data_IF_796058642823
#
_entry.id   IF_796058642823
#
_cell.length_a   1.000
_cell.length_b   1.000
_cell.length_c   1.000
_cell.angle_alpha   90.00
_cell.angle_beta   90.00
_cell.angle_gamma   90.00
#
_symmetry.space_group_name_H-M   'P 1'
#
loop_
_entity.id
_entity.type
_entity.pdbx_description
1 polymer ?
#
# COMPACT_ATOMS: atom_id res chain seq x y z
N UNK A 1 -32.71 7.79 20.53
CA UNK A 1 -31.51 8.34 20.18
C UNK A 1 -31.42 8.86 18.88
N UNK A 2 -31.81 9.93 18.38
CA UNK A 2 -31.34 10.46 16.77
C UNK A 2 -30.21 10.18 16.70
N UNK A 3 -29.84 9.34 15.30
CA UNK A 3 -28.94 9.51 14.33
C UNK A 3 -28.93 10.61 13.74
N UNK A 4 -27.56 11.41 14.03
CA UNK A 4 -27.54 12.82 13.20
C UNK A 4 -26.98 12.27 12.04
N UNK A 5 -26.98 12.97 10.90
CA UNK A 5 -26.70 12.95 8.99
C UNK A 5 -25.93 12.44 9.22
N UNK A 6 -25.54 11.33 8.41
CA UNK A 6 -24.22 10.56 7.81
C UNK A 6 -22.94 11.82 7.35
N UNK A 7 -22.05 12.12 7.89
CA UNK A 7 -20.79 12.84 7.48
C UNK A 7 -20.81 12.39 5.75
N UNK A 8 -21.11 13.42 5.54
CA UNK A 8 -20.93 13.42 4.13
C UNK A 8 -19.01 13.56 3.38
N UNK A 9 -18.90 12.45 3.18
CA UNK A 9 -17.36 12.53 2.93
C UNK A 9 -17.10 12.74 1.71
N UNK A 10 -16.81 14.19 1.30
CA UNK A 10 -16.29 14.78 0.30
C UNK A 10 -14.92 14.14 -0.18
N UNK A 11 -14.56 13.74 -1.27
CA UNK A 11 -13.28 13.42 -1.31
C UNK A 11 -12.15 14.63 -0.99
N UNK A 12 -10.77 13.89 -0.77
CA UNK A 12 -9.85 14.79 -0.47
C UNK A 12 -9.99 16.55 -1.28
N UNK A 13 -10.15 17.55 -1.14
CA UNK A 13 -10.80 18.48 -1.66
C UNK A 13 -9.53 19.13 -2.47
N UNK A 14 -8.46 18.83 -2.00
CA UNK A 14 -7.27 19.14 -2.98
C UNK A 14 -6.95 17.94 -4.28
N UNK A 15 -7.37 16.75 -3.85
CA UNK A 15 -7.10 16.10 -4.85
C UNK A 15 -8.19 15.99 -6.01
N UNK A 16 -9.66 16.64 -5.80
CA UNK A 16 -10.56 16.86 -6.43
C UNK A 16 -10.13 18.41 -7.49
N UNK A 17 -9.66 18.74 -6.75
CA UNK A 17 -9.17 20.36 -7.65
C UNK A 17 -8.28 20.21 -8.69
N UNK A 18 -6.77 19.22 -8.29
CA UNK A 18 -6.31 19.14 -9.48
C UNK A 18 -6.70 17.87 -10.28
N UNK A 19 -7.54 16.92 -9.85
CA UNK A 19 -8.25 16.06 -11.12
C UNK A 19 -8.94 16.91 -12.19
N UNK A 20 -9.96 17.98 -11.57
CA UNK A 20 -10.49 18.85 -12.54
C UNK A 20 -9.84 20.09 -13.00
N UNK A 21 -8.48 20.36 -12.49
CA UNK A 21 -7.56 20.80 -13.71
C UNK A 21 -6.77 19.84 -14.48
N UNK A 22 -6.29 18.62 -14.29
CA UNK A 22 -5.88 18.18 -15.40
C UNK A 22 -6.84 17.82 -16.23
N UNK A 23 -8.11 17.70 -16.11
CA UNK A 23 -8.93 17.34 -16.97
C UNK A 23 -9.21 18.42 -17.50
N UNK A 24 -9.30 20.02 -16.87
CA UNK A 24 -9.71 20.70 -18.18
C UNK A 24 -8.78 21.35 -18.76
N UNK A 25 -7.34 21.13 -18.82
CA UNK A 25 -6.21 21.24 -19.58
C UNK A 25 -6.28 20.58 -20.34
N UNK A 26 -6.78 19.39 -20.25
CA UNK A 26 -6.77 18.22 -21.25
C UNK A 26 -7.58 18.08 -22.05
N UNK A 27 -9.03 18.80 -21.79
CA UNK A 27 -10.15 19.37 -22.88
C UNK A 27 -9.69 20.94 -23.41
N UNK A 28 -9.19 21.40 -22.98
CA UNK A 28 -8.24 22.99 -23.74
C UNK A 28 -7.62 22.74 -24.81
N UNK A 29 -6.53 21.54 -24.27
CA UNK A 29 -5.45 20.69 -25.53
C UNK A 29 -6.32 20.18 -26.62
N UNK A 30 -7.17 19.55 -26.38
CA UNK A 30 -8.55 18.69 -27.64
C UNK A 30 -8.09 19.66 -28.41
N UNK A 31 -8.82 20.98 -27.62
CA UNK A 31 -10.43 21.94 -28.70
C UNK A 31 -8.64 22.81 -29.05
N UNK A 32 -7.79 23.16 -28.55
CA UNK A 32 -6.75 23.63 -29.33
C UNK A 32 -5.98 22.93 -30.27
N UNK A 33 -6.32 21.62 -30.28
CA UNK A 33 -5.42 21.11 -31.88
C UNK A 33 -6.68 20.67 -32.93
N UNK A 34 -8.08 20.53 -32.35
CA UNK A 34 -8.84 20.35 -33.59
C UNK A 34 -9.16 22.07 -34.48
N UNK A 35 -8.13 23.08 -33.89
CA UNK A 35 -8.70 24.18 -34.87
C UNK A 35 -7.73 24.42 -35.25
N UNK A 36 -7.46 24.69 -36.73
CA UNK A 36 -6.43 25.48 -37.56
C UNK A 36 -5.78 26.57 -37.19
N UNK A 37 -6.45 27.30 -36.45
CA UNK A 37 -6.73 28.81 -36.01
C UNK A 37 -5.89 29.17 -35.15
N UNK A 38 -5.77 28.16 -34.10
CA UNK A 38 -5.16 28.41 -32.83
C UNK A 38 -3.57 28.50 -32.76
N UNK A 39 -3.42 30.01 -31.84
CA UNK A 39 -2.01 30.37 -31.68
C UNK A 39 -1.31 28.95 -31.39
N UNK A 40 -0.01 29.07 -31.77
CA UNK A 40 0.60 27.78 -31.63
C UNK A 40 1.58 28.23 -30.35
N UNK A 41 1.69 29.63 -29.27
CA UNK A 41 1.94 29.36 -28.24
C UNK A 41 1.24 29.32 -26.87
N UNK A 42 -0.10 29.02 -27.42
CA UNK A 42 -1.26 29.07 -26.34
C UNK A 42 -1.13 27.21 -26.09
N UNK A 43 -1.27 26.97 -27.76
CA UNK A 43 -0.63 25.00 -27.35
C UNK A 43 0.48 24.58 -26.65
N UNK A 44 1.37 25.68 -27.09
CA UNK A 44 2.83 24.95 -26.33
C UNK A 44 2.93 25.29 -24.94
N UNK A 45 2.05 26.45 -24.42
CA UNK A 45 1.78 26.73 -23.43
C UNK A 45 0.93 25.85 -22.40
N UNK A 46 0.05 25.39 -22.72
CA UNK A 46 -1.26 24.21 -22.75
C UNK A 46 -0.20 23.14 -22.02
N UNK A 47 0.34 22.54 -23.00
CA UNK A 47 1.11 21.29 -23.24
C UNK A 47 2.27 21.05 -21.78
N UNK A 48 2.76 22.62 -22.10
CA UNK A 48 3.79 23.23 -20.60
C UNK A 48 3.12 23.00 -19.41
N UNK A 49 1.87 23.75 -18.99
CA UNK A 49 1.21 23.66 -18.05
C UNK A 49 1.31 21.70 -17.77
N UNK A 50 0.32 21.20 -18.75
CA UNK A 50 -0.06 19.24 -18.35
C UNK A 50 1.29 18.92 -18.23
N UNK A 51 2.59 19.37 -18.48
CA UNK A 51 3.26 18.45 -18.58
C UNK A 51 3.76 18.83 -17.09
N UNK A 52 4.05 19.85 -16.51
CA UNK A 52 4.36 20.54 -14.96
C UNK A 52 3.11 19.85 -14.04
N UNK A 53 1.92 19.74 -14.60
CA UNK A 53 0.72 19.25 -13.55
C UNK A 53 0.96 17.76 -13.43
N UNK A 54 0.96 17.01 -14.57
CA UNK A 54 1.44 15.67 -14.87
C UNK A 54 2.96 15.17 -13.89
N UNK A 55 3.91 16.05 -14.01
CA UNK A 55 4.89 16.32 -13.09
C UNK A 55 4.75 16.24 -11.60
N UNK A 56 3.95 17.05 -11.91
CA UNK A 56 3.25 17.37 -10.08
C UNK A 56 2.61 16.13 -8.92
N UNK A 57 1.64 15.98 -9.81
CA UNK A 57 0.64 14.27 -9.62
C UNK A 57 1.68 13.62 -9.66
N UNK A 58 2.85 12.94 -10.44
CA UNK A 58 3.90 12.10 -10.20
C UNK A 58 4.75 12.44 -9.08
N UNK A 59 4.83 13.53 -8.65
CA UNK A 59 5.64 13.93 -7.08
C UNK A 59 5.20 13.75 -6.05
N UNK A 60 3.72 14.14 -6.19
CA UNK A 60 2.46 13.69 -5.18
C UNK A 60 2.23 12.65 -5.38
N UNK A 61 2.48 11.02 -6.15
CA UNK A 61 1.88 9.59 -5.89
C UNK A 61 0.48 10.25 -6.84
N UNK A 62 0.10 11.13 -6.99
CA UNK A 62 -1.13 10.83 -7.97
C UNK A 62 -1.49 10.91 -9.28
N UNK A 63 -2.28 10.23 -9.59
CA UNK A 63 -2.46 9.80 -10.73
C UNK A 63 -1.66 8.84 -11.84
N UNK A 64 -0.77 8.27 -11.27
CA UNK A 64 0.21 7.44 -11.62
C UNK A 64 -0.65 6.57 -12.24
N UNK A 65 -0.31 6.18 -13.68
CA UNK A 65 -0.56 4.71 -14.53
C UNK A 65 0.05 3.98 -15.11
N UNK A 66 0.08 2.87 -15.59
CA UNK A 66 0.69 1.83 -15.98
C UNK A 66 2.06 2.34 -16.89
N UNK A 67 1.45 3.60 -17.70
CA UNK A 67 2.48 4.10 -19.00
C UNK A 67 3.39 4.36 -18.10
N UNK A 68 3.28 4.99 -17.06
CA UNK A 68 3.94 6.37 -16.28
C UNK A 68 4.80 4.99 -15.79
N UNK A 69 4.53 4.40 -15.03
CA UNK A 69 5.82 2.87 -15.24
C UNK A 69 6.76 2.25 -15.56
N UNK A 70 6.04 1.98 -16.90
CA UNK A 70 6.91 1.53 -17.76
C UNK A 70 7.94 2.65 -18.66
N UNK A 71 7.07 3.89 -19.18
CA UNK A 71 8.28 4.84 -19.81
C UNK A 71 8.90 5.73 -18.49
N UNK A 72 8.93 6.53 -18.22
CA UNK A 72 9.32 6.93 -16.56
C UNK A 72 10.30 5.75 -15.40
N UNK A 73 9.50 4.75 -15.67
CA UNK A 73 10.53 4.64 -14.51
C UNK A 73 11.04 3.03 -15.06
N UNK A 74 10.37 3.00 -15.84
CA UNK A 74 11.18 1.20 -16.92
C UNK A 74 10.92 0.03 -15.28
N UNK A 75 9.49 0.31 -15.23
CA UNK A 75 8.89 -0.61 -14.31
C UNK A 75 7.97 -1.60 -14.81
N UNK A 76 7.76 -2.65 -14.82
CA UNK A 76 6.78 -3.53 -16.07
C UNK A 76 6.08 -4.77 -15.05
N UNK A 77 5.30 -4.97 -15.62
CA UNK A 77 4.06 -5.98 -14.82
C UNK A 77 5.03 -7.37 -14.90
N UNK A 78 5.51 -8.38 -14.35
CA UNK A 78 6.09 -9.37 -15.11
C UNK A 78 5.38 -10.40 -14.62
N UNK A 79 4.03 -10.37 -14.05
CA UNK A 79 2.93 -11.68 -13.87
C UNK A 79 2.32 -11.94 -12.96
N UNK A 80 1.29 -12.66 -12.58
CA UNK A 80 0.62 -13.10 -11.43
C UNK A 80 1.07 -13.80 -10.04
N UNK A 81 1.28 -13.33 -9.04
CA UNK A 81 1.57 -14.13 -8.28
C UNK A 81 0.46 -15.24 -7.32
N UNK A 82 0.92 -16.64 -7.37
CA UNK A 82 0.26 -17.86 -7.43
C UNK A 82 0.80 -17.90 -6.01
N UNK A 83 -0.67 -18.70 -5.27
CA UNK A 83 -0.28 -19.12 -3.97
C UNK A 83 0.25 -20.40 -4.13
N UNK A 84 1.54 -20.59 -3.17
CA UNK A 84 1.69 -21.86 -3.22
C UNK A 84 0.92 -23.28 -3.03
N UNK A 85 1.27 -24.34 -3.34
CA UNK A 85 0.25 -25.35 -3.06
C UNK A 85 0.33 -25.97 -1.59
N UNK A 86 -0.70 -26.55 -0.60
CA UNK A 86 -0.62 -26.52 0.35
C UNK A 86 0.76 -27.83 0.83
N UNK A 87 1.03 -27.91 0.20
CA UNK A 87 2.32 -29.15 0.26
C UNK A 87 3.56 -28.43 0.60
N UNK A 88 3.76 -27.53 0.15
CA UNK A 88 4.96 -26.09 -0.25
C UNK A 88 4.49 -25.76 1.38
N UNK A 89 3.63 -25.87 1.58
CA UNK A 89 3.11 -24.75 3.29
C UNK A 89 3.89 -25.46 4.09
N UNK A 90 5.15 -26.50 3.82
CA UNK A 90 4.85 -27.68 5.18
C UNK A 90 5.70 -26.73 6.53
N UNK A 91 6.15 -25.50 6.19
CA UNK A 91 7.06 -24.67 7.54
C UNK A 91 5.95 -24.20 8.20
N UNK A 92 4.52 -23.92 7.93
CA UNK A 92 3.17 -23.35 8.46
C UNK A 92 2.67 -24.67 9.48
N UNK A 93 3.40 -24.74 10.73
CA UNK A 93 3.56 -25.65 11.65
C UNK A 93 1.42 -25.24 11.80
N UNK A 94 0.89 -26.83 12.11
CA UNK A 94 -0.45 -26.54 12.98
C UNK A 94 -0.43 -25.92 14.09
N UNK A 95 0.75 -25.78 15.00
CA UNK A 95 1.04 -25.08 15.82
C UNK A 95 1.10 -23.52 15.57
N UNK A 96 0.79 -22.97 14.46
CA UNK A 96 0.59 -21.39 14.34
C UNK A 96 -0.82 -20.92 15.09
N UNK A 97 -1.68 -21.71 15.17
CA UNK A 97 -2.55 -21.81 16.00
C UNK A 97 -2.44 -21.33 17.70
N UNK A 98 -1.53 -21.59 17.46
CA UNK A 98 -0.64 -20.48 18.86
C UNK A 98 -0.38 -19.74 18.62
N UNK A 99 -1.32 -18.48 19.63
CA UNK A 99 -0.94 -17.00 20.43
C UNK A 99 -1.72 -17.88 21.50
N UNK A 100 -0.57 -17.83 22.18
CA UNK A 100 -0.28 -18.07 23.81
C UNK A 100 -1.24 -17.21 24.64
N UNK A 101 -2.97 -17.76 24.65
CA UNK A 101 -3.76 -16.86 25.27
C UNK A 101 -4.35 -15.62 24.67
N UNK A 102 -3.15 -14.72 24.01
CA UNK A 102 -4.02 -12.99 23.11
C UNK A 102 -3.69 -13.70 22.12
N UNK A 103 -5.01 -12.98 21.01
CA UNK A 103 -5.20 -12.71 19.50
C UNK A 103 -4.77 -14.56 18.79
N UNK A 104 -5.70 -15.48 19.67
CA UNK A 104 -6.22 -16.29 18.62
C UNK A 104 -6.91 -15.78 17.14
N UNK A 105 -6.72 -17.10 16.33
CA UNK A 105 -7.66 -16.48 15.53
C UNK A 105 -9.24 -16.47 15.59
N UNK A 106 -9.66 -16.88 16.42
CA UNK A 106 -11.17 -16.55 16.97
C UNK A 106 -11.13 -15.09 17.47
N UNK A 107 -10.73 -15.14 18.40
CA UNK A 107 -10.37 -13.25 19.02
C UNK A 107 -10.34 -12.26 18.25
N UNK A 108 -9.22 -12.51 17.13
CA UNK A 108 -9.00 -11.43 15.75
C UNK A 108 -10.26 -11.33 14.92
N UNK A 109 -10.79 -12.69 15.06
CA UNK A 109 -11.65 -12.56 13.87
C UNK A 109 -13.37 -11.62 14.53
N UNK A 110 -13.11 -12.01 16.07
CA UNK A 110 -14.30 -11.40 16.57
C UNK A 110 -14.04 -9.93 16.90
N UNK A 111 -12.55 -9.61 16.74
CA UNK A 111 -12.43 -8.21 17.02
C UNK A 111 -12.94 -7.67 15.28
N UNK A 112 -12.44 -8.01 14.07
CA UNK A 112 -12.61 -7.92 13.14
C UNK A 112 -13.85 -7.44 12.78
N UNK A 113 -15.17 -8.52 13.65
CA UNK A 113 -16.04 -8.23 13.05
C UNK A 113 -16.92 -7.35 13.93
N UNK A 114 -16.74 -7.25 15.00
CA UNK A 114 -16.79 -5.54 16.02
C UNK A 114 -16.72 -4.52 15.31
N UNK A 115 -15.75 -4.48 14.32
CA UNK A 115 -15.19 -3.66 13.51
C UNK A 115 -16.24 -3.35 12.24
N UNK A 116 -16.29 -4.18 11.85
CA UNK A 116 -17.25 -4.24 10.70
C UNK A 116 -18.67 -3.66 10.96
N UNK A 117 -19.19 -4.09 12.13
CA UNK A 117 -20.60 -3.36 12.91
C UNK A 117 -20.67 -1.96 13.17
N UNK A 118 -19.17 -1.65 13.54
CA UNK A 118 -19.19 -0.10 13.85
C UNK A 118 -18.71 0.95 12.69
N UNK A 119 -18.18 0.61 12.04
CA UNK A 119 -17.43 1.45 11.24
C UNK A 119 -18.50 1.01 9.80
N UNK A 120 -19.09 2.46 9.20
CA UNK A 120 -19.35 2.00 7.70
C UNK A 120 -17.77 2.95 6.91
N UNK A 121 -17.39 2.01 6.37
CA UNK A 121 -16.24 1.42 5.79
C UNK A 121 -15.88 3.00 4.69
N UNK A 122 -15.64 3.90 5.08
CA UNK A 122 -15.86 5.04 3.85
C UNK A 122 -14.54 6.05 3.69
N UNK A 123 -13.83 5.79 4.77
CA UNK A 123 -12.42 6.80 4.96
C UNK A 123 -11.06 5.58 5.06
N UNK A 124 -9.89 5.95 4.31
CA UNK A 124 -8.85 5.66 4.75
C UNK A 124 -8.64 5.49 6.71
N UNK A 125 -8.60 6.27 7.24
CA UNK A 125 -8.64 5.90 8.91
C UNK A 125 -9.35 5.04 9.20
N UNK A 126 -10.59 4.23 8.65
CA UNK A 126 -11.48 3.25 9.12
C UNK A 126 -11.14 2.11 8.51
N UNK A 127 -10.46 1.76 7.20
CA UNK A 127 -9.23 1.02 6.66
C UNK A 127 -8.29 0.80 7.73
N UNK A 128 -7.48 1.57 7.91
CA UNK A 128 -6.37 1.31 9.45
C UNK A 128 -6.80 0.43 10.63
N UNK A 129 -7.94 0.59 10.79
CA UNK A 129 -8.26 -0.16 12.18
C UNK A 129 -8.67 -1.61 11.72
N UNK A 130 -8.55 -1.79 10.43
CA UNK A 130 -8.74 -3.18 9.97
C UNK A 130 -7.03 -3.87 9.91
N UNK A 131 -6.39 -2.84 9.37
CA UNK A 131 -5.13 -3.54 9.53
C UNK A 131 -4.15 -3.88 11.08
N UNK A 132 -4.80 -3.32 12.05
CA UNK A 132 -4.21 -3.46 12.94
C UNK A 132 -4.32 -4.60 13.61
N UNK A 133 -5.81 -5.34 13.95
CA UNK A 133 -5.94 -7.01 14.14
C UNK A 133 -5.33 -8.05 13.42
N UNK A 134 -5.61 -7.45 11.66
CA UNK A 134 -4.27 -8.87 11.10
C UNK A 134 -2.81 -8.64 11.61
N UNK A 135 -2.43 -7.53 11.56
CA UNK A 135 -0.84 -7.46 11.94
C UNK A 135 -0.86 -8.11 13.31
N UNK A 136 -1.66 -7.31 14.48
CA UNK A 136 -1.28 -7.92 15.52
C UNK A 136 -1.46 -9.92 15.39
N UNK A 137 -2.64 -10.55 14.94
CA UNK A 137 -2.34 -12.04 14.36
C UNK A 137 -1.52 -12.33 13.78
N UNK A 138 -0.65 -11.81 12.47
CA UNK A 138 0.75 -12.05 12.01
C UNK A 138 1.62 -11.98 13.19
N UNK A 139 1.43 -11.09 13.69
CA UNK A 139 3.02 -10.91 15.19
C UNK A 139 2.59 -12.17 16.30
N UNK A 140 1.25 -12.73 16.65
CA UNK A 140 1.12 -13.91 17.18
C UNK A 140 1.26 -15.00 16.40
N UNK A 141 1.20 -15.24 15.43
CA UNK A 141 2.15 -16.27 14.66
C UNK A 141 3.55 -16.47 14.45
N UNK A 142 3.76 -15.28 14.86
CA UNK A 142 5.89 -15.44 14.32
C UNK A 142 6.22 -15.10 15.62
N UNK A 143 5.58 -14.95 16.45
CA UNK A 143 6.92 -14.64 18.01
C UNK A 143 6.91 -16.58 18.43
N UNK A 144 8.31 -16.46 19.25
CA UNK A 144 7.93 -17.82 19.69
C UNK A 144 7.90 -17.92 21.14
N UNK A 145 7.58 -19.39 21.35
CA UNK A 145 6.85 -19.91 22.29
C UNK A 145 7.87 -19.48 23.69
N UNK A 146 7.44 -18.89 24.74
CA UNK A 146 8.08 -18.27 25.87
C UNK A 146 8.54 -16.75 25.26
N UNK A 147 9.27 -16.34 24.44
CA UNK A 147 9.22 -14.95 24.18
C UNK A 147 8.10 -14.16 23.82
N UNK A 148 7.35 -14.19 24.91
CA UNK A 148 6.14 -12.94 25.30
C UNK A 148 6.54 -11.39 26.27
N UNK A 149 8.17 -10.94 25.50
CA UNK A 149 7.86 -9.67 25.84
C UNK A 149 7.69 -9.33 24.47
N UNK A 150 6.81 -7.85 24.96
CA UNK A 150 6.50 -7.13 23.20
C UNK A 150 7.42 -6.60 22.76
N UNK A 151 8.65 -7.34 22.23
CA UNK A 151 9.77 -6.87 21.77
C UNK A 151 10.22 -7.30 20.36
N UNK A 152 9.00 -7.66 19.60
CA UNK A 152 9.51 -8.52 18.23
C UNK A 152 8.12 -7.98 16.62
N UNK A 153 7.50 -6.83 17.21
CA UNK A 153 7.34 -5.92 15.93
C UNK A 153 6.33 -4.43 16.10
N UNK A 154 7.23 -3.93 15.54
CA UNK A 154 6.67 -2.34 15.74
C UNK A 154 5.79 -1.92 14.80
N UNK A 155 4.56 -1.86 14.80
CA UNK A 155 3.84 -1.04 13.46
C UNK A 155 3.89 0.25 13.54
N UNK A 156 4.46 0.94 12.70
CA UNK A 156 4.62 2.48 12.50
C UNK A 156 3.86 2.84 11.59
N UNK A 157 3.07 4.10 12.19
CA UNK A 157 2.33 4.73 10.60
C UNK A 157 3.63 5.27 10.18
N UNK A 158 4.29 5.51 8.63
CA UNK A 158 5.37 5.57 8.36
C UNK A 158 5.56 7.06 7.52
N UNK A 159 6.41 7.60 7.81
CA UNK A 159 6.16 9.23 7.20
C UNK A 159 7.20 8.77 5.66
N UNK A 160 6.56 10.48 4.64
CA UNK A 160 6.99 9.79 3.32
C UNK A 160 8.60 9.62 2.97
N UNK A 161 8.94 8.33 2.38
CA UNK A 161 9.62 7.82 1.16
C UNK A 161 10.06 8.94 0.61
N UNK A 162 10.77 9.84 0.22
CA UNK A 162 11.54 10.81 -0.63
C UNK A 162 12.89 10.37 -1.88
N UNK A 163 12.58 10.22 -3.53
CA UNK A 163 13.54 9.58 -3.79
C UNK A 163 13.44 10.87 -4.98
N UNK A 164 15.03 11.35 -5.00
CA UNK A 164 15.07 12.55 -6.33
C UNK A 164 16.22 12.09 -7.23
N UNK A 165 15.98 11.74 -8.47
CA UNK A 165 16.83 10.89 -9.66
C UNK A 165 17.07 12.10 -10.75
N UNK A 166 17.76 11.75 -11.65
CA UNK A 166 17.39 12.03 -13.37
C UNK A 166 17.65 11.23 -13.96
N UNK A 167 17.06 10.78 -14.98
CA UNK A 167 16.97 9.81 -16.81
C UNK A 167 16.94 10.79 -17.82
N UNK A 168 17.57 10.43 -17.85
CA UNK A 168 17.49 11.32 -19.86
C UNK A 168 17.20 12.65 -19.79
N UNK A 169 18.15 13.02 -18.93
CA UNK A 169 17.74 14.75 -18.70
C UNK A 169 16.58 15.50 -18.06
N UNK A 170 15.69 14.30 -17.59
CA UNK A 170 15.09 15.12 -16.68
C UNK A 170 14.84 14.79 -14.99
N UNK A 171 14.92 15.23 -14.27
CA UNK A 171 15.09 15.40 -13.36
C UNK A 171 13.50 14.53 -12.46
N UNK A 172 13.71 13.57 -12.12
CA UNK A 172 11.94 13.13 -11.09
C UNK A 172 12.34 13.47 -9.94
N UNK A 173 11.18 13.56 -9.16
CA UNK A 173 10.85 13.18 -7.39
C UNK A 173 9.58 12.22 -7.40
N UNK A 174 10.22 11.41 -6.53
CA UNK A 174 9.25 10.64 -6.32
C UNK A 174 8.99 10.34 -4.89
N UNK A 175 7.66 10.33 -4.20
CA UNK A 175 7.61 10.01 -2.80
C UNK A 175 6.46 8.95 -2.39
N UNK A 176 7.09 8.12 -1.69
CA UNK A 176 6.26 7.00 -1.39
C UNK A 176 5.82 7.23 0.32
N UNK A 177 4.21 6.93 0.26
CA UNK A 177 3.53 6.94 1.56
C UNK A 177 3.34 5.58 1.50
N UNK A 178 3.77 5.41 3.65
CA UNK A 178 3.48 3.64 4.02
C UNK A 178 2.21 4.32 5.12
N UNK A 179 1.33 3.13 5.01
CA UNK A 179 -0.06 3.20 5.95
C UNK A 179 0.56 2.78 7.30
N UNK A 180 0.85 1.79 6.66
CA UNK A 180 1.86 0.82 7.95
C UNK A 180 3.40 0.06 7.96
N UNK A 181 4.01 0.02 8.46
CA UNK A 181 5.75 -0.87 8.13
C UNK A 181 4.93 -2.20 9.25
N UNK A 182 5.40 -3.41 8.97
CA UNK A 182 6.16 -4.43 10.35
C UNK A 182 7.77 -4.53 10.10
N UNK A 183 8.36 -3.89 10.70
CA UNK A 183 10.00 -4.36 11.12
C UNK A 183 9.90 -5.33 12.45
N UNK A 184 10.71 -6.47 12.06
CA UNK A 184 10.72 -7.34 13.33
C UNK A 184 11.65 -6.74 14.23
N UNK A 185 11.72 -6.43 15.49
CA UNK A 185 12.42 -6.03 16.61
C UNK A 185 13.93 -6.87 17.14
N UNK A 186 14.82 -5.91 16.76
CA UNK A 186 16.40 -6.43 17.54
C UNK A 186 16.66 -4.72 18.00
N UNK A 187 15.82 -3.72 17.49
CA UNK A 187 15.93 -2.15 17.91
C UNK A 187 15.49 -1.96 19.21
N UNK A 188 16.38 -0.98 20.13
CA UNK A 188 15.78 -0.63 21.15
C UNK A 188 14.54 0.36 20.78
N UNK A 189 12.97 -0.48 21.21
CA UNK A 189 12.38 0.72 20.85
C UNK A 189 12.26 2.28 20.91
N UNK A 190 13.01 2.63 21.78
CA UNK A 190 13.50 4.27 22.40
C UNK A 190 14.05 4.79 20.61
N UNK A 191 14.46 4.12 20.12
CA UNK A 191 15.61 5.04 19.06
C UNK A 191 14.72 4.91 17.81
N UNK A 192 13.59 4.01 17.61
CA UNK A 192 12.91 4.35 16.26
C UNK A 192 11.43 5.36 16.52
N UNK A 193 10.93 4.89 17.87
CA UNK A 193 10.09 5.96 18.07
C UNK A 193 9.81 7.35 18.83
N UNK A 194 11.19 7.64 18.92
CA UNK A 194 11.78 8.79 19.61
C UNK A 194 11.58 10.08 18.38
N UNK A 195 12.04 9.54 18.13
CA UNK A 195 12.51 10.97 16.46
C UNK A 195 11.03 11.32 15.53
N UNK A 196 10.55 12.37 16.23
CA UNK A 196 9.27 12.92 15.02
C UNK A 196 9.33 12.84 13.82
N UNK A 197 8.52 11.84 13.71
CA UNK A 197 9.01 11.48 12.07
C UNK A 197 9.29 9.93 11.75
N UNK A 198 9.38 8.81 11.48
CA UNK A 198 10.15 7.61 10.88
C UNK A 198 10.59 8.11 9.70
N UNK A 199 12.06 8.59 9.57
CA UNK A 199 13.00 8.58 8.51
C UNK A 199 13.16 7.44 8.00
N UNK A 200 13.03 6.54 7.24
CA UNK A 200 13.15 5.58 6.46
C UNK A 200 14.57 5.91 5.87
N UNK A 201 15.72 6.61 5.70
CA UNK A 201 17.10 6.45 5.70
C UNK A 201 17.47 6.54 6.54
N UNK A 202 17.27 6.44 7.94
CA UNK A 202 18.05 5.49 9.01
C UNK A 202 17.80 3.85 9.25
N UNK A 203 17.12 3.71 8.58
CA UNK A 203 16.91 2.20 8.04
C UNK A 203 17.87 1.84 7.18
N UNK A 204 18.60 2.64 6.11
CA UNK A 204 19.53 2.47 4.90
C UNK A 204 20.84 1.57 5.68
N UNK A 205 21.37 0.97 4.75
CA UNK A 205 22.62 0.49 5.19
C UNK A 205 22.75 -0.73 6.39
N UNK A 206 21.53 -1.14 6.77
CA UNK A 206 21.36 -1.86 7.95
C UNK A 206 21.32 -3.30 7.11
N UNK A 207 21.84 -4.01 7.59
CA UNK A 207 22.35 -5.79 6.52
C UNK A 207 21.04 -6.72 7.33
N UNK A 208 20.15 -6.03 8.01
CA UNK A 208 18.74 -6.64 8.32
C UNK A 208 18.37 -7.34 7.45
N UNK A 209 18.05 -9.13 7.64
CA UNK A 209 17.33 -9.78 6.90
C UNK A 209 15.67 -9.29 6.68
N UNK A 210 15.50 -7.91 7.18
CA UNK A 210 14.32 -7.15 7.26
C UNK A 210 13.37 -7.45 5.27
N UNK A 211 12.28 -9.02 6.08
CA UNK A 211 11.32 -8.59 5.15
C UNK A 211 10.40 -7.74 5.39
N UNK A 212 10.92 -6.39 4.84
CA UNK A 212 9.69 -4.95 5.32
C UNK A 212 8.04 -5.30 4.41
N UNK A 213 7.44 -5.01 5.10
CA UNK A 213 5.84 -4.98 4.49
C UNK A 213 5.24 -3.73 4.16
N UNK A 214 5.28 -3.43 3.33
CA UNK A 214 4.65 -2.03 2.57
C UNK A 214 3.38 -2.05 2.70
N UNK A 215 2.43 -2.02 3.48
CA UNK A 215 0.66 -1.49 2.94
C UNK A 215 0.43 -0.03 2.95
N UNK A 216 -0.67 -0.33 1.75
CA UNK A 216 -1.35 0.94 1.62
C UNK A 216 -2.83 0.89 1.56
N UNK A 217 -3.55 1.37 2.57
CA UNK A 217 -4.88 1.79 2.78
C UNK A 217 -5.74 2.59 1.74
N UNK A 218 -6.55 2.47 1.14
CA UNK A 218 -7.49 2.82 0.26
C UNK A 218 -8.75 3.06 0.85
N UNK A 219 -9.60 4.01 0.19
CA UNK A 219 -10.98 4.54 0.82
C UNK A 219 -11.78 3.54 -0.32
N UNK A 220 -12.46 2.68 -0.01
CA UNK A 220 -14.01 1.82 -0.28
C UNK A 220 -14.05 1.75 -1.42
N UNK A 221 -14.12 3.02 -2.24
CA UNK A 221 -14.97 3.44 -3.71
C UNK A 221 -13.91 3.58 -4.52
N UNK A 222 -12.52 3.34 -4.02
CA UNK A 222 -11.76 2.94 -5.15
C UNK A 222 -11.56 1.62 -5.56
N UNK A 223 -11.41 1.33 -6.43
CA UNK A 223 -10.69 0.11 -6.87
C UNK A 223 -9.65 -0.48 -7.14
N UNK A 224 -8.78 -1.02 -6.08
CA UNK A 224 -7.29 -1.87 -6.45
C UNK A 224 -6.57 -1.69 -7.67
N UNK A 225 -7.44 -2.23 -8.27
CA UNK A 225 -6.27 -2.42 -9.50
C UNK A 225 -6.01 -1.16 -10.16
N UNK A 226 -6.89 0.19 -9.87
CA UNK A 226 -6.42 1.51 -10.50
C UNK A 226 -5.68 2.03 -9.14
N UNK A 227 -5.01 1.50 -8.16
CA UNK A 227 -4.01 2.32 -7.33
C UNK A 227 -2.99 1.00 -7.52
N UNK A 228 -3.12 0.50 -8.44
CA UNK A 228 -1.26 -0.34 -8.32
C UNK A 228 -0.18 0.18 -9.17
N UNK A 229 -0.49 1.26 -10.01
CA UNK A 229 0.46 1.94 -10.53
C UNK A 229 1.20 2.85 -9.34
N UNK A 230 0.21 3.64 -8.45
CA UNK A 230 0.42 4.35 -7.94
C UNK A 230 1.31 3.79 -6.66
N UNK A 231 0.66 2.80 -6.15
CA UNK A 231 1.55 1.91 -4.78
C UNK A 231 2.77 1.14 -5.49
N UNK A 232 2.77 0.85 -6.40
CA UNK A 232 4.16 0.38 -7.37
C UNK A 232 5.47 1.57 -7.44
N UNK A 233 5.24 2.61 -7.47
CA UNK A 233 5.91 4.00 -7.18
C UNK A 233 6.14 4.19 -6.15
N UNK A 234 4.86 3.89 -4.86
CA UNK A 234 5.53 4.45 -3.44
C UNK A 234 6.44 3.27 -3.28
N UNK A 235 6.30 1.96 -3.53
CA UNK A 235 7.49 0.94 -3.19
C UNK A 235 8.92 1.03 -3.67
N UNK A 236 8.39 1.49 -4.85
CA UNK A 236 9.94 1.55 -5.65
C UNK A 236 10.50 2.63 -4.77
N UNK A 237 9.96 4.42 -4.81
CA UNK A 237 10.61 5.06 -3.45
C UNK A 237 11.02 4.40 -2.38
N UNK A 238 10.41 3.39 -1.92
CA UNK A 238 10.82 3.09 -0.46
C UNK A 238 12.00 2.37 -0.65
N UNK A 239 12.14 1.45 -1.62
CA UNK A 239 13.03 0.09 -1.61
C UNK A 239 14.58 1.12 -2.18
N UNK A 240 14.16 1.65 -2.57
CA UNK A 240 15.57 2.65 -3.40
C UNK A 240 15.86 3.21 -2.18
N UNK A 241 15.19 3.93 -1.22
CA UNK A 241 15.28 4.23 0.29
C UNK A 241 16.29 3.64 1.34
N UNK A 242 15.66 2.09 1.01
CA UNK A 242 15.76 1.12 2.02
C UNK A 242 16.85 0.56 1.43
N UNK A 243 17.58 0.43 0.32
CA UNK A 243 18.92 -0.28 -0.47
C UNK A 243 18.12 -1.32 -0.57
N UNK A 244 16.91 -1.66 -0.76
CA UNK A 244 16.13 -3.24 -1.10
C UNK A 244 16.36 -3.60 -2.48
N UNK A 245 16.49 -4.57 -2.78
CA UNK A 245 16.29 -5.46 -3.71
C UNK A 245 14.91 -5.88 -4.48
N UNK A 246 14.33 -5.90 -3.26
CA UNK A 246 12.65 -6.48 -3.34
C UNK A 246 12.14 -6.45 -2.13
N UNK A 247 10.67 -5.80 -2.44
CA UNK A 247 10.19 -4.84 -1.80
C UNK A 247 8.89 -5.49 -1.53
N UNK A 248 8.17 -6.43 -0.94
CA UNK A 248 6.58 -6.73 -0.37
C UNK A 248 5.40 -5.78 0.03
N UNK A 249 4.84 -5.67 -0.63
CA UNK A 249 3.70 -4.51 -0.31
C UNK A 249 1.80 -5.89 -0.44
N UNK A 250 1.19 -4.74 0.32
CA UNK A 250 -0.13 -4.89 0.35
C UNK A 250 -1.47 -3.80 -0.05
N UNK A 251 -1.97 -4.02 -0.62
CA UNK A 251 -2.64 -2.78 -0.72
C UNK A 251 -4.34 -3.50 -0.76
N UNK A 252 -5.42 -2.68 0.38
CA UNK A 252 -6.50 -2.73 0.92
C UNK A 252 -6.92 -1.69 1.09
N UNK A 253 -8.71 -1.94 1.11
CA UNK A 253 -9.25 -1.14 1.34
C UNK A 253 -10.55 -1.79 2.49
N UNK A 254 -9.92 -2.20 2.98
CA UNK A 254 -10.51 -3.10 4.33
C UNK A 254 -11.06 -4.34 3.84
N UNK A 255 -12.08 -4.88 2.73
CA UNK A 255 -12.38 -5.77 2.16
C UNK A 255 -11.69 -6.19 1.41
N UNK A 256 -11.27 -5.88 0.52
CA UNK A 256 -10.52 -6.33 -0.77
C UNK A 256 -8.57 -6.34 0.29
N UNK A 257 -8.16 -7.17 -0.33
CA UNK A 257 -6.77 -7.11 -0.29
C UNK A 257 -6.06 -7.87 -1.59
N UNK A 258 -5.07 -7.14 -1.60
CA UNK A 258 -4.05 -7.54 -2.94
C UNK A 258 -2.78 -7.41 -2.57
N UNK A 259 -1.80 -8.54 -2.94
CA UNK A 259 -0.54 -8.53 -2.80
C UNK A 259 0.24 -8.47 -4.21
N UNK A 260 1.56 -7.22 -3.43
CA UNK A 260 2.42 -6.80 -4.49
C UNK A 260 3.71 -7.39 -4.19
N UNK A 261 4.66 -7.63 -5.30
CA UNK A 261 5.85 -7.67 -5.10
C UNK A 261 6.56 -6.75 -6.08
N UNK A 262 7.60 -6.13 -5.93
CA UNK A 262 8.38 -4.97 -6.64
C UNK A 262 9.48 -5.54 -6.42
N UNK A 263 10.10 -6.08 -7.66
CA UNK A 263 12.12 -6.62 -7.50
C UNK A 263 12.59 -5.48 -8.12
N UNK A 264 13.40 -4.46 -7.64
CA UNK A 264 13.93 -3.70 -8.66
C UNK A 264 15.36 -3.94 -9.40
N UNK A 265 16.15 -3.94 -10.52
CA UNK A 265 17.21 -3.69 -11.61
C UNK A 265 18.44 -3.74 -10.18
N UNK A 266 19.64 -4.64 -10.31
CA UNK A 266 20.45 -4.70 -10.02
C UNK A 266 21.55 -2.97 -10.08
N UNK A 267 21.11 -2.31 -10.78
CA UNK A 267 21.95 -1.35 -10.73
C UNK A 267 20.53 -0.06 -10.16
N UNK A 268 19.30 -0.56 -9.46
CA UNK A 268 18.32 0.02 -8.99
C UNK A 268 17.35 0.65 -9.99
N UNK A 269 17.86 0.79 -11.43
CA UNK A 269 17.05 2.05 -12.15
C UNK A 269 15.95 0.89 -12.51
N UNK A 270 14.48 1.08 -12.28
CA UNK A 270 13.53 0.43 -12.58
C UNK A 270 13.26 -1.26 -12.38
N UNK A 271 12.59 -1.60 -12.92
CA UNK A 271 12.54 -3.40 -12.10
C UNK A 271 11.25 -3.97 -12.84
N UNK A 272 10.75 -4.55 -12.34
CA UNK A 272 9.40 -5.87 -12.57
C UNK A 272 8.56 -5.87 -11.32
N UNK A 273 7.03 -5.55 -11.52
CA UNK A 273 6.42 -6.31 -10.30
C UNK A 273 5.62 -7.16 -10.96
N UNK A 274 4.81 -7.94 -9.66
CA UNK A 274 4.28 -9.03 -9.59
C UNK A 274 2.87 -9.08 -8.91
N UNK A 275 1.49 -9.10 -9.05
CA UNK A 275 0.35 -8.87 -8.23
C UNK A 275 -0.60 -10.17 -8.16
N UNK A 276 -1.10 -10.27 -6.68
CA UNK A 276 -2.30 -11.16 -6.63
C UNK A 276 -3.16 -11.11 -7.16
N UNK A 277 -4.38 -12.04 -7.36
CA UNK A 277 -5.85 -11.87 -7.33
C UNK A 277 -6.09 -11.12 -6.04
N UNK A 278 -7.22 -10.21 -6.39
CA UNK A 278 -7.88 -10.23 -5.08
C UNK A 278 -8.29 -11.30 -4.10
N UNK A 279 -8.07 -10.59 -2.65
CA UNK A 279 -9.06 -11.75 -2.07
C UNK A 279 -9.66 -11.09 -1.38
N UNK A 280 -11.41 -11.40 -1.58
CA UNK A 280 -12.66 -10.58 -0.73
C UNK A 280 -12.44 -10.94 0.56
N UNK A 281 -12.42 -10.35 1.54
CA UNK A 281 -12.69 -10.90 3.25
C UNK A 281 -14.61 -11.00 3.01
N UNK A 282 -14.69 -10.58 2.57
CA UNK A 282 -16.15 -10.07 2.71
C UNK A 282 -17.35 -10.32 1.59
N UNK A 283 -18.33 -10.97 1.91
CA UNK A 283 -19.07 -11.19 0.67
C UNK A 283 -19.94 -10.08 -0.07
N UNK A 284 -19.57 -10.27 -1.10
CA UNK A 284 -20.07 -8.13 -2.02
C UNK A 284 -21.70 -8.82 -1.87
N UNK A 285 -22.19 -9.73 -1.98
CA UNK A 285 -24.11 -10.09 -2.27
C UNK A 285 -24.36 -9.85 -0.79
N UNK A 286 -23.38 -9.38 0.45
CA UNK A 286 -24.33 -9.07 1.85
C UNK A 286 -24.29 -7.84 1.86
N UNK A 287 -23.72 -6.84 1.59
CA UNK A 287 -23.32 -5.98 1.95
C UNK A 287 -24.22 -5.16 2.16
N UNK A 288 -25.65 -5.39 1.80
CA UNK A 288 -26.87 -4.20 2.32
C UNK A 288 -27.38 -4.67 3.72
N UNK A 289 -27.23 -5.50 4.17
CA UNK A 289 -27.93 -6.50 5.30
C UNK A 289 -26.96 -6.76 6.79
N UNK A 290 -25.83 -7.12 6.01
CA UNK A 290 -24.55 -8.18 7.41
C UNK A 290 -23.50 -7.86 6.30
N UNK A 291 -22.14 -7.12 7.05
CA UNK A 291 -20.84 -7.83 6.25
C UNK A 291 -20.58 -9.27 7.07
N UNK A 292 -20.56 -10.28 6.23
CA UNK A 292 -20.01 -11.62 6.67
C UNK A 292 -18.59 -11.90 6.55
N UNK A 293 -18.05 -11.81 7.16
CA UNK A 293 -16.25 -12.01 7.16
C UNK A 293 -16.20 -13.51 6.90
N UNK A 294 -15.41 -13.91 6.08
CA UNK A 294 -15.03 -15.08 5.12
C UNK A 294 -13.40 -15.71 6.55
N UNK A 295 -13.96 -16.20 7.18
CA UNK A 295 -12.99 -16.85 7.94
C UNK A 295 -11.80 -17.55 7.40
N UNK A 296 -12.43 -18.75 6.04
CA UNK A 296 -11.19 -18.90 5.58
C UNK A 296 -10.21 -17.94 4.68
N UNK A 297 -10.95 -16.89 4.56
CA UNK A 297 -10.15 -15.91 3.19
C UNK A 297 -9.26 -15.16 4.52
N UNK A 298 -9.49 -15.03 5.90
CA UNK A 298 -9.20 -14.58 6.62
C UNK A 298 -7.75 -14.87 7.52
N UNK A 299 -8.06 -16.67 7.34
CA UNK A 299 -7.04 -17.07 7.89
C UNK A 299 -5.88 -17.71 6.90
N UNK A 300 -6.44 -17.38 5.14
CA UNK A 300 -5.42 -17.58 4.34
C UNK A 300 -4.66 -16.14 4.39
N UNK A 301 -5.19 -14.90 4.75
CA UNK A 301 -4.52 -13.59 4.74
C UNK A 301 -3.39 -13.45 5.99
N UNK A 302 -3.42 -13.95 6.73
CA UNK A 302 -2.81 -14.01 7.84
C UNK A 302 -1.90 -15.04 7.72
N UNK A 303 -1.68 -15.96 7.20
CA UNK A 303 -1.17 -17.12 6.49
C UNK A 303 0.13 -16.37 5.73
N UNK A 304 -0.30 -16.03 4.53
CA UNK A 304 0.45 -15.54 3.46
C UNK A 304 1.17 -14.19 4.27
N UNK A 305 0.78 -13.34 4.81
CA UNK A 305 1.43 -11.97 5.45
C UNK A 305 2.45 -12.66 6.56
N UNK A 306 2.02 -13.48 7.87
CA UNK A 306 3.00 -14.15 8.56
C UNK A 306 4.48 -14.84 7.99
N UNK A 307 4.08 -15.37 6.18
CA UNK A 307 5.22 -15.99 5.49
C UNK A 307 6.11 -15.20 4.71
N UNK A 308 5.45 -13.83 4.86
CA UNK A 308 6.04 -12.80 4.46
C UNK A 308 7.10 -12.06 5.42
N UNK A 309 6.74 -11.92 6.56
CA UNK A 309 7.39 -11.31 7.69
C UNK A 309 8.52 -12.38 8.26
N UNK A 310 8.81 -13.66 8.13
CA UNK A 310 9.13 -14.73 9.33
C UNK A 310 10.69 -15.20 9.20
N UNK A 311 11.40 -14.16 8.58
CA UNK A 311 12.66 -15.24 7.89
C UNK A 311 13.10 -16.63 7.51
N UNK A 312 13.50 -17.16 7.24
CA UNK A 312 13.75 -18.88 6.85
C UNK A 312 14.89 -19.44 7.67
#
# INVERSE_FOLDING_TARGET
MSAGPPFDCSPDPELEVLEKLANGLADELDEAEKYDDVDPLKAAQIRLLQENLGRLMCMLGWAVTSDHLGNKFQITCAGTLELKSESQLSTVTQDWSIGEGLWTEEETFQSLRRISQRYKFSTRKAVLHWIDPVFTRVFAMTSRPGAMSQENCTITQTENARVSGARDGQFYRVAGFIDCSAVPTGMSEVDFLTSDGCDLSRLRGYKYPTRFLFVQAFDRQKKLELKIPQTILEMYACAMCLEKKVIRGVITNSHEWMFLILQLNDDGDGGMYFQSKIFNLVDPFTLKYEMVLERKVFALLTKIISHWVIPA
#
